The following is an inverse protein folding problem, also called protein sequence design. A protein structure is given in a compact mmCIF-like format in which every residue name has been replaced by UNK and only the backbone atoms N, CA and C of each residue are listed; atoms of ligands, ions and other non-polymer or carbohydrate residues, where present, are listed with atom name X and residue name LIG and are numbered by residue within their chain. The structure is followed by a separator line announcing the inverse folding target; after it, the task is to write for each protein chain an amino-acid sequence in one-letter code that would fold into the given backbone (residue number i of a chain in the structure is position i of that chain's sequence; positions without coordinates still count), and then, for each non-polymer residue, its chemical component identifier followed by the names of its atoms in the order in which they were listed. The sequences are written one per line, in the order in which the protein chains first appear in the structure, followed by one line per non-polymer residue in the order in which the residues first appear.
data_IF_039832933810
#
_entry.id   IF_039832933810
#
_cell.length_a   1.000
_cell.length_b   1.000
_cell.length_c   1.000
_cell.angle_alpha   90.00
_cell.angle_beta   90.00
_cell.angle_gamma   90.00
#
_symmetry.space_group_name_H-M   'P 1'
#
loop_
_entity.id
_entity.type
_entity.pdbx_description
1 polymer ?
#
# COMPACT_ATOMS: atom_id res chain seq x y z
N UNK A 1 -1.21 28.52 2.83
CA UNK A 1 -1.97 27.64 2.56
C UNK A 1 -0.77 26.67 2.30
N UNK A 2 -0.74 25.70 4.12
CA UNK A 2 0.38 24.66 3.73
C UNK A 2 -0.32 23.71 2.82
N UNK A 3 0.46 23.19 1.72
CA UNK A 3 0.29 21.65 0.72
C UNK A 3 0.48 20.52 1.65
N UNK A 4 -0.59 20.10 2.21
CA UNK A 4 -0.05 18.93 3.56
C UNK A 4 0.01 17.82 2.44
N UNK A 5 1.71 17.62 2.07
CA UNK A 5 2.02 16.56 1.19
C UNK A 5 2.17 15.72 2.53
N UNK A 6 1.20 14.73 2.62
CA UNK A 6 1.37 13.73 3.86
C UNK A 6 1.84 12.79 2.66
N UNK A 7 3.18 12.71 2.34
CA UNK A 7 3.54 11.52 2.33
C UNK A 7 3.61 10.51 3.10
N UNK A 8 3.76 8.94 2.34
CA UNK A 8 3.12 8.12 3.85
C UNK A 8 4.52 7.68 3.95
N UNK A 9 5.08 7.20 5.17
CA UNK A 9 6.03 6.72 5.65
C UNK A 9 6.68 5.20 5.30
N UNK A 10 7.68 4.83 4.59
CA UNK A 10 7.97 3.62 4.07
C UNK A 10 8.43 2.51 4.80
N UNK A 11 8.27 1.44 5.54
CA UNK A 11 8.65 0.74 6.28
C UNK A 11 8.74 -0.52 5.15
N UNK A 12 9.78 -1.43 6.07
CA UNK A 12 10.13 -2.73 5.24
C UNK A 12 9.79 -4.03 6.47
N UNK A 13 9.03 -4.69 6.68
CA UNK A 13 9.13 -6.41 7.58
C UNK A 13 9.41 -7.22 6.76
N UNK A 14 10.08 -7.66 7.10
CA UNK A 14 11.59 -9.23 6.53
C UNK A 14 10.71 -10.01 7.43
N UNK A 15 10.24 -10.83 6.67
CA UNK A 15 9.57 -12.41 7.32
C UNK A 15 10.41 -13.06 6.76
N UNK A 16 10.42 -14.74 7.68
CA UNK A 16 11.51 -15.87 6.75
C UNK A 16 10.46 -16.51 5.29
N UNK A 17 8.94 -16.50 6.12
CA UNK A 17 7.85 -17.34 5.30
C UNK A 17 6.31 -16.52 5.33
N UNK A 18 5.63 -16.75 4.02
CA UNK A 18 4.33 -16.15 4.28
C UNK A 18 3.66 -17.16 5.03
N UNK A 19 4.11 -18.02 6.11
CA UNK A 19 3.52 -18.72 6.51
C UNK A 19 3.80 -17.76 8.00
N UNK A 20 4.58 -17.26 8.11
CA UNK A 20 5.02 -16.67 9.55
C UNK A 20 4.14 -14.75 9.08
N UNK A 21 3.91 -14.65 7.87
CA UNK A 21 3.11 -13.31 8.05
C UNK A 21 1.43 -13.59 8.07
N UNK A 22 1.21 -14.93 7.74
CA UNK A 22 0.14 -15.48 8.13
C UNK A 22 -0.53 -15.77 9.95
N UNK A 23 0.57 -16.10 10.45
CA UNK A 23 0.85 -15.81 12.28
C UNK A 23 0.49 -14.84 12.52
N UNK A 24 0.89 -13.46 11.72
CA UNK A 24 1.11 -12.04 12.28
C UNK A 24 0.10 -10.78 11.59
N UNK A 25 -1.16 -11.74 10.60
CA UNK A 25 -2.00 -10.80 10.61
C UNK A 25 -3.04 -11.14 10.82
N UNK A 26 -4.07 -10.19 11.79
CA UNK A 26 -5.28 -10.17 12.42
C UNK A 26 -6.21 -9.67 11.39
N UNK A 27 -7.15 -10.33 11.62
CA UNK A 27 -8.16 -9.57 11.06
C UNK A 27 -9.35 -9.20 11.90
N UNK A 28 -9.61 -7.88 12.56
CA UNK A 28 -10.26 -7.63 13.59
C UNK A 28 -11.32 -6.45 13.28
N UNK A 29 -12.18 -6.48 13.51
CA UNK A 29 -13.21 -4.74 13.21
C UNK A 29 -13.63 -4.64 11.72
N UNK A 30 -13.51 -5.45 11.18
CA UNK A 30 -13.23 -5.51 9.69
C UNK A 30 -11.89 -5.02 8.87
N UNK A 31 -10.94 -5.03 9.78
CA UNK A 31 -9.89 -3.95 9.39
C UNK A 31 -8.94 -5.42 9.43
N UNK A 32 -7.40 -5.36 8.76
CA UNK A 32 -6.44 -6.24 9.01
C UNK A 32 -5.19 -5.36 10.00
N UNK A 33 -4.80 -6.41 10.99
CA UNK A 33 -3.98 -5.50 11.60
C UNK A 33 -2.87 -6.44 11.69
N UNK A 34 -1.38 -5.52 11.65
CA UNK A 34 0.07 -6.37 11.34
C UNK A 34 0.68 -5.66 12.67
N UNK A 35 1.45 -6.27 13.50
CA UNK A 35 2.16 -5.04 14.27
C UNK A 35 3.81 -5.15 13.33
N UNK A 36 4.04 -3.97 14.12
CA UNK A 36 5.48 -3.28 13.29
C UNK A 36 6.36 -2.96 14.56
N UNK A 37 7.49 -4.30 14.90
CA UNK A 37 7.82 -4.09 16.21
C UNK A 37 8.89 -3.03 15.87
N UNK A 38 8.90 -1.68 16.32
CA UNK A 38 10.38 -1.05 16.13
C UNK A 38 9.82 -0.03 17.34
N UNK A 39 10.41 0.12 18.39
CA UNK A 39 10.58 0.62 19.49
C UNK A 39 10.93 2.41 19.76
N UNK A 40 11.82 2.18 18.77
CA UNK A 40 12.28 3.85 18.42
C UNK A 40 11.59 4.77 17.20
N UNK A 41 10.70 3.83 16.42
CA UNK A 41 9.78 4.84 15.39
C UNK A 41 9.18 5.41 16.24
N UNK A 42 9.36 6.56 15.93
CA UNK A 42 7.79 7.49 16.59
C UNK A 42 7.03 8.30 15.25
N UNK A 43 5.99 7.56 15.34
CA UNK A 43 4.60 8.20 14.24
C UNK A 43 3.63 8.67 15.33
N UNK A 44 2.82 9.38 14.44
CA UNK A 44 1.74 10.08 14.91
C UNK A 44 0.49 9.36 14.60
N UNK A 45 -0.96 8.92 15.81
CA UNK A 45 -2.05 8.23 15.50
C UNK A 45 -2.32 9.05 14.29
N UNK A 46 -2.71 7.99 13.16
CA UNK A 46 -3.71 8.02 11.63
C UNK A 46 -2.14 8.20 10.85
N UNK A 47 -0.93 8.42 10.97
CA UNK A 47 -0.18 8.40 9.64
C UNK A 47 0.09 7.88 8.96
N UNK A 48 -0.06 7.86 7.92
CA UNK A 48 -0.32 7.23 6.32
C UNK A 48 1.46 6.24 6.71
N UNK A 49 1.63 4.78 6.02
CA UNK A 49 2.42 4.35 5.97
C UNK A 49 2.08 3.43 4.40
N UNK A 50 3.13 3.40 3.63
CA UNK A 50 3.62 1.91 3.02
C UNK A 50 4.32 1.01 3.70
N UNK A 51 3.94 -0.30 3.97
CA UNK A 51 4.54 -1.54 4.44
C UNK A 51 4.94 -1.75 3.08
N UNK A 52 5.68 -2.40 2.97
CA UNK A 52 6.60 -3.92 1.86
C UNK A 52 6.83 -4.89 3.00
N UNK A 53 6.37 -5.77 2.47
CA UNK A 53 6.57 -7.37 3.36
C UNK A 53 7.09 -7.85 2.56
N UNK A 54 8.97 -8.43 2.61
CA UNK A 54 9.69 -9.20 2.17
C UNK A 54 9.45 -10.73 2.77
N UNK A 55 10.29 -11.57 1.95
CA UNK A 55 10.26 -12.99 2.42
C UNK A 55 12.16 -13.33 2.23
N UNK A 56 12.66 -14.50 3.12
CA UNK A 56 13.40 -14.41 2.98
C UNK A 56 13.98 -16.02 2.27
N UNK A 57 12.62 -16.44 2.63
CA UNK A 57 12.65 -17.82 1.60
C UNK A 57 11.92 -17.70 0.17
N UNK A 58 11.76 -16.35 -0.38
CA UNK A 58 11.08 -15.99 -1.47
C UNK A 58 11.56 -14.49 -2.57
N UNK A 59 11.61 -14.60 -3.32
CA UNK A 59 11.59 -13.01 -4.12
C UNK A 59 10.21 -12.76 -4.22
N UNK A 60 9.40 -13.26 -3.67
CA UNK A 60 7.45 -12.71 -3.20
C UNK A 60 7.58 -11.23 -2.59
N UNK A 61 7.11 -10.48 -2.66
CA UNK A 61 6.94 -8.92 -1.89
C UNK A 61 5.75 -8.57 -2.40
N UNK A 62 5.20 -7.92 -0.89
CA UNK A 62 3.52 -7.32 -0.99
C UNK A 62 3.77 -5.91 -0.66
N UNK A 63 2.80 -4.85 -1.55
CA UNK A 63 2.91 -3.82 -0.71
C UNK A 63 1.69 -3.30 -0.04
N UNK A 64 1.44 -2.92 0.96
CA UNK A 64 0.02 -2.42 1.52
C UNK A 64 -0.04 -1.00 1.91
N UNK A 65 -0.96 -0.45 1.94
CA UNK A 65 -1.25 1.37 2.40
C UNK A 65 -2.02 0.94 3.90
N UNK A 66 -1.33 1.21 4.79
CA UNK A 66 -1.45 0.97 6.39
C UNK A 66 -1.69 2.59 6.95
N UNK A 67 -2.28 2.73 8.12
CA UNK A 67 -2.17 3.65 9.03
C UNK A 67 -2.04 3.09 10.33
N UNK A 68 -1.37 4.00 10.89
CA UNK A 68 -0.55 4.17 12.61
C UNK A 68 -2.28 3.74 13.13
N UNK A 69 -2.33 2.57 14.03
CA UNK A 69 -4.12 2.93 14.72
C UNK A 69 -3.42 2.91 16.48
N UNK A 70 -2.76 2.41 16.92
CA UNK A 70 -2.30 2.19 18.05
C UNK A 70 -0.87 1.74 18.30
N UNK A 71 0.01 2.68 19.31
CA UNK A 71 1.26 2.22 19.87
C UNK A 71 1.10 1.41 21.18
N UNK A 72 1.94 0.46 20.72
CA UNK A 72 2.19 -0.53 22.32
C UNK A 72 3.88 0.09 22.90
N UNK A 73 3.73 0.57 23.83
CA UNK A 73 4.92 1.40 24.67
C UNK A 73 5.80 0.82 24.57
N UNK A 74 7.16 1.40 24.66
CA UNK A 74 8.21 0.12 24.15
C UNK A 74 8.55 -0.94 23.42
N UNK A 75 7.85 -1.29 22.37
CA UNK A 75 7.54 -2.38 21.36
C UNK A 75 7.25 -1.95 19.86
N UNK A 76 6.80 -1.22 19.94
CA UNK A 76 6.32 -0.78 18.40
C UNK A 76 5.00 -0.05 17.94
N UNK A 77 4.69 -0.54 16.50
CA UNK A 77 3.05 0.11 16.38
C UNK A 77 2.63 -1.07 15.92
N UNK A 78 1.23 -0.25 16.03
CA UNK A 78 -0.09 -1.10 15.21
C UNK A 78 -0.76 -0.46 14.22
N UNK A 79 -0.47 -1.35 13.02
CA UNK A 79 -0.79 -0.63 11.84
C UNK A 79 -2.04 -1.52 10.80
N UNK A 80 -3.03 -0.33 10.47
CA UNK A 80 -4.40 -1.06 9.90
C UNK A 80 -4.47 -0.49 8.53
N UNK A 81 -4.73 -1.78 7.84
CA UNK A 81 -4.91 -1.86 6.13
C UNK A 81 -6.72 -1.62 6.09
N UNK A 82 -6.89 -0.46 4.75
CA UNK A 82 -8.59 -0.48 5.23
C UNK A 82 -9.49 -1.68 5.28
N UNK A 83 -8.90 -2.70 5.03
CA UNK A 83 -10.29 -3.72 5.14
C UNK A 83 -9.54 -4.85 5.76
N UNK A 84 -10.14 -5.87 5.60
CA UNK A 84 -10.12 -7.29 5.64
C UNK A 84 -9.44 -8.30 4.73
N UNK A 85 -9.49 -7.41 3.13
CA UNK A 85 -9.51 -8.45 2.02
C UNK A 85 -7.69 -9.25 2.07
N UNK A 86 -6.94 -8.47 2.62
CA UNK A 86 -5.22 -8.50 2.54
C UNK A 86 -5.01 -9.99 3.74
N UNK A 87 -5.39 -9.60 4.57
CA UNK A 87 -5.78 -10.81 5.89
C UNK A 87 -6.24 -11.99 4.88
N UNK A 88 -7.71 -12.33 4.56
CA UNK A 88 -8.12 -13.17 3.93
C UNK A 88 -7.78 -13.85 2.56
N UNK A 89 -7.32 -12.66 1.52
CA UNK A 89 -6.51 -13.55 0.42
C UNK A 89 -4.35 -13.98 1.32
N UNK A 90 -4.39 -13.52 1.92
CA UNK A 90 -2.94 -14.28 2.39
C UNK A 90 -3.24 -15.14 2.88
N UNK A 91 -4.55 -15.63 4.00
CA UNK A 91 -4.87 -16.78 4.49
C UNK A 91 -5.24 -17.58 3.97
N UNK A 92 -6.23 -17.56 2.90
CA UNK A 92 -7.08 -18.49 1.68
C UNK A 92 -5.78 -19.30 0.83
N UNK A 93 -5.12 -18.31 0.04
CA UNK A 93 -4.23 -18.36 -1.25
C UNK A 93 -3.06 -18.19 -0.97
N UNK A 94 -2.49 -17.57 -0.15
CA UNK A 94 -0.79 -17.11 0.04
C UNK A 94 -0.63 -15.97 -0.91
N UNK A 95 0.41 -15.63 -0.65
CA UNK A 95 0.58 -14.74 -2.18
C UNK A 95 0.82 -15.02 -3.79
N UNK A 96 0.63 -14.71 -4.30
CA UNK A 96 0.63 -15.24 -5.92
C UNK A 96 2.32 -14.69 -6.27
N UNK A 97 2.77 -15.44 -6.43
CA UNK A 97 4.04 -15.64 -7.49
C UNK A 97 4.09 -14.02 -8.04
N UNK A 98 4.97 -13.18 -8.53
CA UNK A 98 5.09 -12.64 -9.38
C UNK A 98 6.62 -12.21 -10.13
N UNK A 99 6.37 -12.53 -11.33
CA UNK A 99 7.65 -12.43 -12.35
C UNK A 99 8.91 -11.06 -12.13
N UNK A 100 8.14 -10.14 -11.58
CA UNK A 100 9.18 -8.71 -11.56
C UNK A 100 8.32 -8.11 -10.11
N UNK A 101 9.43 -7.65 -9.13
CA UNK A 101 9.26 -6.69 -8.15
C UNK A 101 8.17 -5.62 -8.64
N UNK A 102 7.25 -4.94 -7.60
CA UNK A 102 6.76 -4.50 -7.19
C UNK A 102 7.19 -3.29 -5.89
N UNK A 103 7.08 -1.93 -6.63
CA UNK A 103 7.42 -1.29 -5.47
C UNK A 103 5.86 -0.15 -4.94
N UNK A 104 5.96 0.30 -3.89
CA UNK A 104 4.90 1.36 -3.53
C UNK A 104 5.20 2.37 -3.55
N UNK A 105 4.02 3.12 -4.33
CA UNK A 105 4.63 4.81 -4.80
C UNK A 105 3.37 5.37 -4.14
N UNK A 106 2.19 5.35 -3.88
CA UNK A 106 1.30 5.94 -2.94
C UNK A 106 1.42 7.56 -3.56
N UNK A 107 1.23 7.79 -5.02
CA UNK A 107 0.93 8.85 -5.95
C UNK A 107 -0.09 9.14 -6.79
N UNK A 108 -0.27 10.61 -6.54
CA UNK A 108 -1.28 10.66 -7.82
C UNK A 108 -0.95 10.55 -8.85
N UNK A 109 -2.10 10.56 -9.88
CA UNK A 109 -1.60 10.22 -11.02
C UNK A 109 -3.47 10.10 -11.70
N UNK A 110 -3.16 10.81 -13.06
CA UNK A 110 -4.10 10.98 -13.59
C UNK A 110 -3.96 10.08 -14.84
N UNK A 111 -5.10 9.24 -14.67
CA UNK A 111 -5.76 8.77 -16.37
C UNK A 111 -6.79 9.29 -17.40
N UNK A 112 -6.41 9.37 -18.70
CA UNK A 112 -7.37 9.56 -19.26
C UNK A 112 -7.74 8.48 -20.52
N UNK A 113 -9.05 8.13 -20.68
CA UNK A 113 -9.48 7.27 -20.96
C UNK A 113 -10.00 7.59 -22.92
N UNK A 114 -10.75 6.66 -23.34
CA UNK A 114 -10.40 6.72 -24.57
C UNK A 114 -12.07 7.29 -24.95
N UNK A 115 -12.78 7.69 -24.44
CA UNK A 115 -13.92 8.43 -24.07
C UNK A 115 -13.85 9.80 -23.91
N UNK A 116 -12.52 10.25 -23.55
CA UNK A 116 -12.15 11.57 -23.16
C UNK A 116 -12.13 11.84 -21.21
N UNK A 117 -12.52 10.71 -20.97
CA UNK A 117 -12.65 11.28 -19.22
C UNK A 117 -11.34 11.24 -18.95
N UNK A 118 -11.15 12.24 -17.85
CA UNK A 118 -10.16 12.13 -17.16
C UNK A 118 -10.07 11.90 -15.82
N UNK A 119 -9.35 10.88 -15.01
CA UNK A 119 -9.81 10.58 -13.74
C UNK A 119 -8.40 10.74 -13.06
N UNK A 120 -8.43 11.41 -11.70
CA UNK A 120 -7.39 11.49 -10.39
C UNK A 120 -7.76 9.89 -9.90
N UNK A 121 -6.79 9.38 -9.56
CA UNK A 121 -6.42 7.97 -9.15
C UNK A 121 -4.93 7.91 -8.16
N UNK A 122 -4.87 7.37 -7.55
CA UNK A 122 -3.43 6.95 -6.83
C UNK A 122 -2.69 5.68 -7.27
N UNK A 123 -1.64 5.70 -7.81
CA UNK A 123 -0.51 4.59 -8.47
C UNK A 123 -0.05 3.95 -6.80
N UNK A 124 -0.69 3.02 -6.83
CA UNK A 124 -0.46 2.47 -5.65
C UNK A 124 0.31 1.38 -5.55
N UNK A 125 0.71 0.92 -6.50
CA UNK A 125 2.65 -0.14 -6.70
C UNK A 125 2.82 0.06 -8.02
N UNK A 126 3.85 0.17 -8.47
CA UNK A 126 4.42 -0.49 -9.85
C UNK A 126 5.66 -1.33 -9.99
N UNK A 127 5.75 -2.85 -10.71
CA UNK A 127 6.78 -3.44 -11.57
C UNK A 127 6.87 -2.25 -12.70
N UNK A 128 8.28 -2.65 -13.59
CA UNK A 128 8.55 -2.42 -15.13
C UNK A 128 7.87 -2.49 -15.88
N UNK A 129 6.78 -4.00 -16.36
CA UNK A 129 5.51 -4.04 -16.76
C UNK A 129 3.85 -3.99 -16.07
N UNK A 130 4.06 -3.36 -15.26
CA UNK A 130 2.47 -3.21 -14.55
C UNK A 130 1.98 -2.30 -13.07
N UNK A 131 1.48 -1.47 -13.52
CA UNK A 131 0.73 -0.78 -12.45
C UNK A 131 -0.18 -1.16 -11.70
N UNK A 132 -0.90 -0.67 -10.34
CA UNK A 132 -1.85 -1.09 -9.59
C UNK A 132 -2.46 0.73 -9.25
N UNK A 133 -3.91 0.71 -9.53
CA UNK A 133 -4.12 1.77 -9.26
C UNK A 133 -5.43 2.26 -8.17
N UNK A 134 -5.93 2.64 -7.57
CA UNK A 134 -7.09 3.08 -6.48
C UNK A 134 -7.17 4.24 -6.43
N UNK A 135 -8.33 4.11 -5.19
CA UNK A 135 -8.67 5.60 -4.54
C UNK A 135 -9.59 6.77 -5.41
N UNK A 136 -9.71 6.44 -6.64
CA UNK A 136 -10.63 7.68 -7.42
C UNK A 136 -11.44 7.00 -8.64
N UNK A 137 -11.10 5.78 -9.03
CA UNK A 137 -11.98 4.76 -9.39
C UNK A 137 -13.58 5.30 -9.37
N UNK A 138 -14.19 5.92 -10.25
CA UNK A 138 -15.78 6.16 -10.17
C UNK A 138 -16.22 5.00 -10.59
N UNK A 139 -16.22 4.07 -11.39
CA UNK A 139 -16.50 2.66 -11.67
C UNK A 139 -15.92 1.90 -11.97
N UNK A 140 -15.85 0.33 -11.89
CA UNK A 140 -15.05 -0.61 -12.47
C UNK A 140 -14.57 -0.55 -13.84
N UNK A 141 -13.35 -1.00 -14.16
CA UNK A 141 -12.75 -0.78 -15.58
C UNK A 141 -12.98 -2.27 -16.38
N UNK A 142 -13.41 -1.78 -17.60
CA UNK A 142 -13.31 -2.74 -18.34
C UNK A 142 -11.89 -3.61 -18.35
N UNK A 143 -11.69 -5.22 -18.51
CA UNK A 143 -10.04 -5.33 -19.20
C UNK A 143 -10.13 -4.93 -20.43
N UNK A 144 -8.83 -4.83 -20.94
CA UNK A 144 -8.82 -4.52 -22.65
C UNK A 144 -8.25 -3.20 -22.93
N UNK A 145 -9.21 -2.32 -21.80
CA UNK A 145 -9.52 -0.86 -22.25
C UNK A 145 -8.02 -0.62 -22.15
N UNK A 146 -7.68 0.85 -23.23
CA UNK A 146 -5.93 1.32 -23.38
C UNK A 146 -6.72 2.66 -22.77
N UNK A 147 -5.71 3.17 -21.75
CA UNK A 147 -5.86 4.57 -21.09
C UNK A 147 -3.96 5.37 -21.10
N UNK A 148 -4.19 6.59 -21.10
CA UNK A 148 -2.77 7.58 -21.03
C UNK A 148 -2.47 7.93 -19.85
N UNK A 149 -1.49 7.55 -19.08
CA UNK A 149 -0.71 7.90 -17.61
C UNK A 149 -0.16 8.72 -17.55
N UNK A 150 -0.56 9.84 -16.76
CA UNK A 150 0.52 10.90 -16.24
C UNK A 150 0.63 10.91 -14.57
N UNK A 151 1.75 11.29 -14.19
CA UNK A 151 1.56 11.57 -13.12
C UNK A 151 1.06 13.27 -12.51
N UNK A 152 0.21 13.40 -11.69
CA UNK A 152 -0.01 14.57 -11.21
C UNK A 152 0.56 15.62 -10.76
N UNK A 153 1.96 14.92 -10.28
CA UNK A 153 2.68 15.76 -9.31
C UNK A 153 4.52 15.42 -9.51
N UNK A 154 4.97 15.14 -10.73
CA UNK A 154 6.11 14.67 -10.80
C UNK A 154 7.45 15.33 -9.98
N UNK A 155 8.55 14.76 -9.57
CA UNK A 155 9.57 15.18 -8.80
C UNK A 155 10.65 15.62 -10.11
N UNK A 156 11.31 16.70 -9.63
CA UNK A 156 12.23 17.30 -10.35
C UNK A 156 12.97 15.85 -11.00
N UNK A 157 12.76 16.20 -12.55
CA UNK A 157 13.70 15.20 -13.61
C UNK A 157 13.33 13.69 -14.09
N UNK A 158 11.47 13.46 -13.72
CA UNK A 158 10.69 12.77 -13.89
C UNK A 158 10.24 12.94 -15.03
N UNK A 159 9.62 12.65 -16.08
CA UNK A 159 8.32 13.03 -17.30
C UNK A 159 6.96 12.73 -16.42
N UNK A 160 6.22 13.55 -16.62
CA UNK A 160 5.01 13.52 -16.41
C UNK A 160 3.83 11.98 -16.73
N UNK A 161 4.78 12.34 -18.10
CA UNK A 161 3.99 11.37 -18.85
C UNK A 161 4.70 10.02 -18.65
N UNK A 162 3.88 8.51 -18.24
CA UNK A 162 4.60 7.22 -18.24
C UNK A 162 4.18 7.01 -19.76
N UNK A 163 3.18 6.96 -20.44
CA UNK A 163 2.60 6.47 -21.96
C UNK A 163 1.18 5.81 -21.42
N UNK A 164 1.02 4.78 -22.72
CA UNK A 164 0.00 4.10 -22.50
C UNK A 164 -0.06 2.82 -21.53
N UNK A 165 -1.08 2.28 -20.67
CA UNK A 165 -1.28 0.94 -20.39
C UNK A 165 -2.73 0.40 -20.44
N UNK A 166 -2.97 -0.79 -20.63
CA UNK A 166 -4.31 -1.66 -21.13
C UNK A 166 -4.46 -2.22 -19.56
N UNK A 167 -5.92 -2.00 -19.41
CA UNK A 167 -6.77 -2.38 -17.84
C UNK A 167 -6.10 -4.20 -18.37
N UNK A 168 -6.15 -4.58 -16.99
CA UNK A 168 -6.24 -6.29 -17.20
C UNK A 168 -7.12 -6.97 -16.16
N UNK A 169 -7.24 -6.07 -15.28
CA UNK A 169 -8.20 -6.57 -14.21
C UNK A 169 -9.11 -5.38 -13.60
N UNK A 170 -10.35 -5.27 -12.83
CA UNK A 170 -10.75 -3.92 -12.04
C UNK A 170 -11.72 -5.25 -10.91
N UNK A 171 -11.34 -4.58 -9.71
CA UNK A 171 -11.98 -5.25 -8.51
C UNK A 171 -11.84 -4.36 -7.78
N UNK A 172 -13.00 -4.43 -6.43
CA UNK A 172 -13.04 -3.53 -5.62
C UNK A 172 -12.69 -2.05 -5.58
N UNK A 173 -12.84 -1.12 -6.29
CA UNK A 173 -12.62 0.15 -6.64
C UNK A 173 -10.70 0.13 -6.85
N UNK A 174 -10.02 -1.29 -7.01
CA UNK A 174 -8.81 -1.12 -7.45
C UNK A 174 -8.78 -1.52 -8.97
N UNK A 175 -7.60 -1.44 -9.86
CA UNK A 175 -7.75 -1.29 -11.32
C UNK A 175 -5.38 -2.20 -11.31
N UNK A 176 -5.38 -3.48 -12.24
CA UNK A 176 -4.22 -3.41 -12.61
C UNK A 176 -4.20 -2.70 -14.09
N UNK A 177 -3.24 -2.57 -14.24
CA UNK A 177 -2.85 -2.28 -15.82
C UNK A 177 -1.38 -3.12 -16.15
N UNK A 178 -1.15 -3.16 -17.18
CA UNK A 178 0.00 -3.67 -18.06
C UNK A 178 0.57 -2.34 -18.99
N UNK A 179 1.90 -1.88 -18.50
CA UNK A 179 2.42 -0.89 -19.48
C UNK A 179 2.42 -1.33 -20.74
N UNK A 180 2.55 -0.60 -22.14
CA UNK A 180 2.79 -0.47 -23.57
C UNK A 180 4.34 -0.64 -23.16
N UNK A 181 5.17 -1.97 -23.65
CA UNK A 181 6.23 -2.04 -23.53
C UNK A 181 6.80 -2.20 -24.84
N UNK A 182 6.10 -2.00 -25.94
CA UNK A 182 7.08 -1.98 -27.25
C UNK A 182 7.13 -0.26 -27.17
N UNK A 183 6.30 0.70 -26.58
CA UNK A 183 6.53 2.28 -26.90
C UNK A 183 7.71 2.45 -26.02
N UNK A 184 8.79 2.85 -26.91
CA UNK A 184 10.10 3.34 -26.25
C UNK A 184 10.28 4.37 -24.85
N UNK A 185 9.34 5.26 -25.37
CA UNK A 185 8.90 6.39 -24.48
C UNK A 185 8.58 5.89 -22.83
N UNK A 186 7.03 4.97 -23.40
CA UNK A 186 6.64 4.39 -22.22
C UNK A 186 8.02 3.20 -21.24
N UNK A 187 8.56 2.56 -21.95
CA UNK A 187 9.59 1.89 -20.87
C UNK A 187 10.64 2.62 -20.27
N UNK A 188 11.18 3.96 -20.99
CA UNK A 188 12.26 4.95 -20.26
C UNK A 188 11.63 5.22 -18.95
N UNK A 189 9.97 5.97 -19.39
CA UNK A 189 9.53 6.80 -17.97
C UNK A 189 9.57 6.08 -17.07
N UNK A 190 9.00 5.04 -17.12
CA UNK A 190 8.41 3.81 -16.16
C UNK A 190 9.79 3.25 -15.55
N UNK A 191 11.11 3.40 -16.33
CA UNK A 191 12.12 2.57 -15.95
C UNK A 191 12.19 3.88 -14.58
N UNK A 192 12.67 4.96 -15.02
CA UNK A 192 13.15 6.16 -14.42
C UNK A 192 12.41 6.06 -12.85
N UNK A 193 10.66 5.99 -13.29
CA UNK A 193 10.11 6.05 -12.01
C UNK A 193 10.83 4.80 -11.48
N UNK A 194 10.33 3.70 -11.65
CA UNK A 194 10.88 2.46 -10.67
C UNK A 194 12.06 2.55 -9.99
N UNK A 195 13.35 3.01 -10.68
CA UNK A 195 14.34 3.21 -10.06
C UNK A 195 14.10 4.33 -8.96
N UNK A 196 13.43 5.38 -9.17
CA UNK A 196 13.40 6.64 -8.28
C UNK A 196 12.72 6.13 -7.07
N UNK A 197 11.73 4.83 -6.84
CA UNK A 197 11.08 4.21 -6.38
C UNK A 197 11.78 3.60 -5.24
N UNK A 198 12.87 2.64 -5.99
CA UNK A 198 13.63 1.65 -5.87
C UNK A 198 14.66 3.14 -4.88
N UNK A 199 15.15 3.88 -4.60
CA UNK A 199 16.12 4.83 -4.07
C UNK A 199 15.27 5.02 -2.94
N UNK A 200 13.77 5.22 -2.77
CA UNK A 200 13.17 5.63 -1.85
C UNK A 200 13.30 4.66 -0.74
N UNK A 201 12.60 3.05 -1.43
CA UNK A 201 12.41 2.11 -0.60
C UNK A 201 13.67 1.33 0.19
N UNK A 202 15.38 1.76 -0.63
CA UNK A 202 16.54 1.59 -0.01
C UNK A 202 16.43 2.14 0.99
N UNK A 203 15.91 3.46 1.85
CA UNK A 203 15.74 4.29 2.04
C UNK A 203 14.68 3.59 3.97
N UNK A 204 14.00 2.67 3.27
CA UNK A 204 13.07 2.60 3.80
C UNK A 204 13.41 2.20 5.26
N UNK A 205 12.59 2.20 6.81
CA UNK A 205 12.85 1.68 7.69
C UNK A 205 12.42 0.53 7.80
N UNK A 206 13.22 -0.40 7.88
CA UNK A 206 13.23 -2.36 8.06
C UNK A 206 13.40 -2.72 9.34
N UNK A 207 12.58 -3.66 9.81
CA UNK A 207 12.59 -4.63 10.75
C UNK A 207 12.34 -6.01 10.58
N UNK A 208 13.09 -7.11 10.88
CA UNK A 208 13.43 -8.35 10.88
C UNK A 208 12.20 -9.15 12.06
N UNK A 209 11.43 -9.63 11.14
CA UNK A 209 10.86 -10.77 12.27
C UNK A 209 11.88 -11.24 13.56
N UNK A 210 11.18 -11.22 14.46
CA UNK A 210 12.23 -12.00 15.63
C UNK A 210 13.00 -13.29 16.02
N UNK A 211 14.03 -13.65 16.41
CA UNK A 211 14.26 -14.78 16.44
C UNK A 211 13.31 -15.51 17.16
N UNK A 212 12.93 -16.61 17.39
CA UNK A 212 11.97 -17.52 18.42
C UNK A 212 10.53 -17.18 18.35
N UNK A 213 10.24 -15.96 17.91
CA UNK A 213 8.55 -16.06 17.79
C UNK A 213 8.23 -16.91 16.72
N UNK A 214 6.79 -17.18 17.08
CA UNK A 214 6.03 -17.90 16.48
C UNK A 214 6.29 -19.36 17.20
N UNK A 215 7.33 -19.57 17.60
CA UNK A 215 8.07 -21.07 18.82
C UNK A 215 6.59 -21.41 19.15
N UNK A 216 6.22 -22.91 19.50
CA UNK A 216 5.29 -23.52 20.11
C UNK A 216 3.94 -22.86 19.36
N UNK A 217 3.86 -22.22 18.98
CA UNK A 217 2.38 -21.33 18.68
C UNK A 217 2.10 -20.11 19.01
N UNK A 218 3.27 -19.28 19.83
CA UNK A 218 3.45 -18.02 20.68
C UNK A 218 3.54 -17.27 19.46
N UNK A 219 2.81 -16.19 19.79
CA UNK A 219 3.66 -14.45 18.90
C UNK A 219 3.98 -13.69 20.54
N UNK A 220 5.26 -13.07 20.14
CA UNK A 220 5.59 -12.09 21.09
C UNK A 220 4.82 -10.57 21.00
N UNK A 221 4.14 -10.54 19.81
CA UNK A 221 3.44 -9.07 19.67
C UNK A 221 2.40 -9.28 21.11
N UNK A 222 2.39 -7.67 21.56
CA UNK A 222 1.80 -7.42 22.22
C UNK A 222 0.03 -7.60 22.08
N UNK A 223 -1.10 -7.38 23.11
CA UNK A 223 -2.08 -7.89 23.04
C UNK A 223 -2.81 -6.88 22.00
N UNK A 224 -3.79 -6.91 20.79
CA UNK A 224 -4.56 -6.37 19.87
C UNK A 224 -5.15 -5.17 20.84
N UNK A 225 -4.86 -3.84 19.98
CA UNK A 225 -5.67 -2.27 20.22
C UNK A 225 -7.00 -2.44 20.22
N UNK A 226 -7.52 -1.99 21.20
CA UNK A 226 -8.95 -1.62 20.79
C UNK A 226 -9.19 -0.74 19.94
N UNK A 227 -9.76 -0.98 18.61
CA UNK A 227 -10.18 0.20 17.53
C UNK A 227 -11.35 0.86 17.98
N UNK A 228 -11.53 1.87 18.14
CA UNK A 228 -12.45 2.88 17.59
C UNK A 228 -13.36 2.55 16.54
N UNK A 229 -14.52 1.98 16.65
CA UNK A 229 -15.38 2.52 15.41
C UNK A 229 -15.89 3.55 15.17
N UNK A 230 -15.39 4.39 14.61
CA UNK A 230 -15.30 5.32 14.40
C UNK A 230 -17.06 5.58 13.58
N UNK A 231 -17.96 5.79 14.07
CA UNK A 231 -19.41 5.38 14.28
C UNK A 231 -20.54 6.39 14.91
N UNK A 232 -19.68 7.58 15.14
CA UNK A 232 -20.43 8.78 15.80
C UNK A 232 -19.96 10.58 15.69
N UNK A 233 -20.43 10.75 15.15
CA UNK A 233 -19.88 12.53 15.03
C UNK A 233 -20.58 12.63 17.03
N UNK A 234 -19.38 12.63 17.75
CA UNK A 234 -19.71 13.59 18.51
C UNK A 234 -19.86 15.09 18.27
N UNK A 235 -21.06 15.67 17.81
CA UNK A 235 -20.60 16.82 17.95
C UNK A 235 -21.54 17.24 19.18
N UNK A 236 -20.75 18.11 20.45
CA UNK A 236 -20.64 18.70 21.54
C UNK A 236 -21.70 20.15 21.52
N UNK A 237 -22.00 20.67 20.54
CA UNK A 237 -23.17 21.62 20.11
C UNK A 237 -24.53 20.81 20.47
N UNK A 238 -25.19 20.08 21.08
CA UNK A 238 -26.45 19.61 21.70
C UNK A 238 -27.45 19.33 22.70
N UNK A 239 -26.52 19.82 23.91
CA UNK A 239 -26.86 20.18 25.21
C UNK A 239 -26.89 20.92 25.34
N UNK A 240 -27.61 22.18 25.24
CA UNK A 240 -27.81 23.53 25.63
C UNK A 240 -29.29 24.12 24.58
N UNK A 241 -30.44 23.76 24.97
CA UNK A 241 -31.34 24.41 24.82
C UNK A 241 -32.73 23.43 24.50
N UNK A 242 -33.26 23.90 25.73
CA UNK A 242 -34.95 23.45 25.69
C UNK A 242 -35.06 22.69 27.19
#
# INVERSE_FOLDING_TARGET
MAKDDRRSTLLRHRFSSVEQLKAHLHAVDGRSLLFFRDPTLMLAPGAPVLLEMVFAQSEQTRVVRATLVARAEGQGLWLAMPNTRFAREVHDRGLVPRRWRRLGADRPMRVRWPDGAEQMVTLLDLSIAGARIGGGLSRALEPGTEGDLRLASPEIGLSPDLGRATVVWSQDGEAGLQFDRASTTCRVSVGRLFQLLQQEWEKARSVDHVHGCCAGGALLEPPLPRLRVDGKNNDPARAKTG
#
